data_IF_325353412255
#
_entry.id   IF_325353412255
#
_cell.length_a   1.000
_cell.length_b   1.000
_cell.length_c   1.000
_cell.angle_alpha   90.00
_cell.angle_beta   90.00
_cell.angle_gamma   90.00
#
_symmetry.space_group_name_H-M   'P 1'
#
loop_
_entity.id
_entity.type
_entity.pdbx_description
1 polymer ?
#
# COMPACT_ATOMS: atom_id res chain seq x y z
N UNK A 1 7.56 -16.33 -4.14
CA UNK A 1 6.97 -16.26 -5.35
C UNK A 1 6.94 -14.38 -6.08
N UNK A 2 6.26 -14.03 -5.04
CA UNK A 2 5.96 -12.04 -5.35
C UNK A 2 7.19 -11.30 -5.58
N UNK A 3 8.14 -12.10 -4.04
CA UNK A 3 9.13 -11.26 -3.93
C UNK A 3 10.28 -11.24 -4.56
N UNK A 4 10.20 -12.27 -5.54
CA UNK A 4 11.23 -12.70 -6.36
C UNK A 4 11.10 -12.06 -7.90
N UNK A 5 9.63 -11.93 -7.93
CA UNK A 5 9.30 -11.30 -9.17
C UNK A 5 9.33 -9.84 -9.35
N UNK A 6 8.86 -9.30 -8.18
CA UNK A 6 8.98 -7.93 -7.64
C UNK A 6 10.75 -7.91 -7.95
N UNK A 7 11.42 -8.15 -7.37
CA UNK A 7 12.90 -8.03 -7.52
C UNK A 7 13.46 -8.20 -9.00
N UNK A 8 12.88 -8.89 -9.50
CA UNK A 8 13.21 -9.43 -11.44
C UNK A 8 13.00 -7.98 -11.94
N UNK A 9 11.63 -7.58 -11.94
CA UNK A 9 11.05 -6.47 -12.33
C UNK A 9 11.89 -5.26 -12.00
N UNK A 10 12.06 -5.09 -10.55
CA UNK A 10 12.34 -3.74 -10.50
C UNK A 10 14.19 -3.94 -11.03
N UNK A 11 14.66 -4.86 -11.10
CA UNK A 11 15.89 -4.95 -11.62
C UNK A 11 16.84 -4.74 -13.26
N UNK A 12 14.67 -4.83 -13.85
CA UNK A 12 15.01 -4.42 -15.56
C UNK A 12 14.45 -3.34 -15.85
N UNK A 13 14.29 -2.46 -15.00
CA UNK A 13 13.82 -0.93 -14.72
C UNK A 13 14.78 0.03 -14.40
N UNK A 14 14.92 1.35 -14.96
CA UNK A 14 15.67 2.38 -14.35
C UNK A 14 15.95 2.89 -13.45
N UNK A 15 16.61 3.55 -12.81
CA UNK A 15 17.04 3.88 -11.05
C UNK A 15 15.64 4.62 -10.90
N UNK A 16 15.17 5.34 -11.72
CA UNK A 16 14.50 6.58 -11.75
C UNK A 16 12.64 6.14 -11.86
N UNK A 17 12.68 5.22 -11.92
CA UNK A 17 11.51 4.40 -12.07
C UNK A 17 10.08 5.07 -10.94
N UNK A 18 9.30 5.10 -11.86
CA UNK A 18 7.80 5.46 -10.78
C UNK A 18 6.69 4.97 -10.91
N UNK A 19 6.63 4.82 -10.04
CA UNK A 19 5.17 3.39 -9.93
C UNK A 19 3.81 3.89 -8.92
N UNK A 20 3.04 3.42 -9.51
CA UNK A 20 1.33 4.27 -9.57
C UNK A 20 1.15 3.47 -8.09
N UNK A 21 1.93 3.29 -6.60
CA UNK A 21 1.41 3.09 -6.01
C UNK A 21 0.80 3.76 -4.94
N UNK A 22 -0.79 3.52 -4.03
CA UNK A 22 -1.94 4.33 -3.66
C UNK A 22 -1.44 4.44 -2.05
N UNK A 23 -2.48 5.02 -1.67
CA UNK A 23 -2.51 4.95 0.32
C UNK A 23 -3.16 3.23 0.41
N UNK A 24 -3.92 2.66 -0.40
CA UNK A 24 -4.41 1.33 -0.36
C UNK A 24 -2.97 0.64 0.05
N UNK A 25 -2.26 0.48 -0.89
CA UNK A 25 -0.51 -0.32 -1.66
C UNK A 25 0.12 0.31 -0.17
N UNK A 26 0.25 1.41 0.67
CA UNK A 26 0.40 1.31 1.77
C UNK A 26 0.21 0.62 2.99
N UNK A 27 -1.19 0.81 3.33
CA UNK A 27 -1.83 0.23 4.26
C UNK A 27 -1.79 -1.41 4.31
N UNK A 28 -1.54 -2.21 2.87
CA UNK A 28 -1.35 -3.49 2.77
C UNK A 28 0.23 -3.40 2.83
N UNK A 29 1.46 -3.06 2.75
CA UNK A 29 2.57 -2.86 3.03
C UNK A 29 2.53 -2.96 4.21
N UNK A 30 2.54 -2.06 5.52
CA UNK A 30 1.90 -1.95 7.01
C UNK A 30 1.19 -3.09 7.27
N UNK A 31 0.54 -3.78 7.20
CA UNK A 31 -0.32 -4.64 7.45
C UNK A 31 0.45 -5.86 7.32
N UNK A 32 1.02 -5.89 6.03
CA UNK A 32 1.74 -7.58 5.69
C UNK A 32 3.43 -7.03 6.73
N UNK A 33 4.07 -5.99 7.35
CA UNK A 33 5.08 -5.89 7.68
C UNK A 33 4.60 -6.47 9.17
N UNK A 34 3.90 -6.07 9.61
CA UNK A 34 3.27 -6.04 11.48
C UNK A 34 2.48 -7.53 11.00
N UNK A 35 1.78 -8.83 10.13
CA UNK A 35 1.86 -9.45 10.58
C UNK A 35 3.06 -10.80 10.48
N UNK A 36 4.47 -9.81 9.89
CA UNK A 36 5.35 -10.72 9.71
C UNK A 36 6.36 -10.42 11.18
N UNK A 37 5.65 -9.83 12.57
CA UNK A 37 6.11 -9.68 13.17
C UNK A 37 7.24 -8.34 13.18
N UNK A 38 6.92 -7.47 12.83
CA UNK A 38 7.55 -5.81 12.47
C UNK A 38 7.03 -5.38 13.50
N UNK A 39 8.07 -4.60 13.89
CA UNK A 39 7.62 -3.89 15.03
C UNK A 39 7.55 -1.94 14.85
N UNK A 40 7.68 -0.91 15.65
CA UNK A 40 7.06 0.25 14.89
C UNK A 40 7.77 0.45 13.35
N UNK A 41 8.90 -0.11 13.19
CA UNK A 41 9.22 0.02 11.97
C UNK A 41 8.20 -0.54 10.79
N UNK A 42 7.80 -1.58 10.88
CA UNK A 42 6.28 -2.22 10.33
C UNK A 42 5.85 -0.64 9.38
N UNK A 43 5.51 0.22 10.35
CA UNK A 43 4.76 1.77 10.46
C UNK A 43 5.34 2.60 9.28
N UNK A 44 6.94 2.53 8.83
CA UNK A 44 7.36 3.28 8.18
C UNK A 44 6.66 3.12 6.82
N UNK A 45 6.22 1.87 6.13
CA UNK A 45 5.43 2.04 4.48
C UNK A 45 6.73 2.06 3.53
N UNK A 46 6.44 2.33 2.38
CA UNK A 46 7.00 3.07 0.88
C UNK A 46 7.35 4.72 1.16
N UNK A 47 8.28 5.46 0.63
CA UNK A 47 8.78 6.41 0.45
C UNK A 47 8.02 6.92 -0.50
N UNK A 48 8.20 8.46 -0.71
CA UNK A 48 7.22 9.15 -1.28
C UNK A 48 7.85 9.38 -2.99
N UNK A 49 9.15 9.76 -2.85
CA UNK A 49 10.14 9.59 -3.84
C UNK A 49 9.78 8.85 -5.38
N UNK A 50 9.23 7.83 -5.58
CA UNK A 50 9.24 7.00 -6.54
C UNK A 50 7.75 6.76 -6.95
N UNK A 51 7.39 7.10 -6.08
CA UNK A 51 5.40 6.64 -5.71
C UNK A 51 4.69 8.19 -5.79
N UNK A 52 4.61 9.11 -6.67
CA UNK A 52 3.66 10.22 -7.02
C UNK A 52 2.36 10.38 -6.74
N UNK A 53 1.66 8.74 -6.49
CA UNK A 53 -0.04 9.00 -6.35
C UNK A 53 0.30 7.88 -4.89
N UNK A 54 1.26 8.38 -4.05
CA UNK A 54 0.89 6.90 -2.76
C UNK A 54 -0.26 7.85 -1.88
N UNK A 55 -0.64 9.40 -1.74
CA UNK A 55 -1.50 9.49 -1.12
C UNK A 55 -2.76 9.48 -1.56
N UNK A 56 -3.06 9.22 -3.30
CA UNK A 56 -4.53 8.94 -3.25
C UNK A 56 -4.99 7.69 -3.09
N UNK A 57 -6.10 7.79 -2.91
CA UNK A 57 -6.73 5.80 -2.39
C UNK A 57 -7.22 5.44 -4.26
N UNK A 58 -7.11 4.13 -3.75
CA UNK A 58 -7.14 3.66 -4.83
C UNK A 58 -8.92 3.80 -6.21
N UNK A 59 -9.14 4.03 -4.70
CA UNK A 59 -11.02 4.77 -5.64
C UNK A 59 -10.95 5.75 -6.79
N UNK A 60 -9.45 6.81 -5.90
CA UNK A 60 -9.34 7.83 -6.76
C UNK A 60 -9.06 7.73 -8.29
N UNK A 61 -8.12 6.73 -8.10
CA UNK A 61 -7.57 5.90 -9.51
C UNK A 61 -8.42 5.78 -10.48
N UNK A 62 -9.37 4.75 -10.11
CA UNK A 62 -10.66 3.94 -10.64
C UNK A 62 -11.64 4.81 -10.89
N UNK A 63 -11.56 6.24 -10.18
CA UNK A 63 -12.77 7.52 -10.97
C UNK A 63 -11.96 7.88 -12.00
N UNK A 64 -10.65 8.39 -11.63
CA UNK A 64 -10.09 8.71 -12.91
C UNK A 64 -10.13 8.22 -14.09
N UNK A 65 -9.53 7.01 -14.51
CA UNK A 65 -10.12 6.26 -15.28
C UNK A 65 -11.09 6.35 -15.75
N UNK A 66 -12.11 5.96 -14.87
CA UNK A 66 -14.13 6.47 -15.50
C UNK A 66 -14.27 7.69 -16.29
N UNK A 67 -13.80 8.76 -15.52
CA UNK A 67 -14.15 9.84 -16.16
C UNK A 67 -12.94 9.96 -17.26
N UNK A 68 -12.00 9.39 -17.45
CA UNK A 68 -11.41 9.12 -19.21
C UNK A 68 -11.55 8.28 -19.85
N UNK A 69 -12.24 7.34 -19.66
CA UNK A 69 -13.01 6.02 -20.40
C UNK A 69 -12.29 5.19 -20.75
N UNK A 70 -10.91 5.20 -19.68
CA UNK A 70 -9.70 4.23 -19.64
C UNK A 70 -10.13 2.72 -19.16
N UNK A 71 -9.64 1.91 -20.07
CA UNK A 71 -9.79 0.92 -19.65
C UNK A 71 -8.32 0.36 -19.42
N UNK A 72 -7.89 -0.04 -17.53
CA UNK A 72 -7.17 -0.48 -17.34
C UNK A 72 -6.71 -1.88 -17.52
N UNK A 73 -5.80 -2.62 -17.71
CA UNK A 73 -5.38 -3.84 -17.75
C UNK A 73 -5.70 -4.78 -17.00
N UNK A 74 -6.62 -6.10 -17.03
CA UNK A 74 -7.41 -6.66 -15.81
C UNK A 74 -6.01 -7.88 -15.87
N UNK A 75 -5.29 -7.80 -14.88
CA UNK A 75 -4.09 -9.04 -14.31
C UNK A 75 -4.85 -9.74 -13.53
N UNK A 76 -5.40 -11.28 -14.33
CA UNK A 76 -5.94 -12.63 -13.63
C UNK A 76 -4.98 -12.55 -11.89
N UNK A 77 -3.60 -12.20 -11.80
CA UNK A 77 -2.72 -12.31 -10.57
C UNK A 77 -3.38 -11.34 -9.26
N UNK A 78 -4.18 -10.31 -9.90
CA UNK A 78 -4.59 -9.72 -8.96
C UNK A 78 -5.46 -10.24 -7.75
N UNK A 79 -6.70 -11.05 -8.51
CA UNK A 79 -7.58 -11.62 -7.48
C UNK A 79 -6.47 -13.39 -6.72
N UNK A 80 -5.96 -13.98 -7.45
CA UNK A 80 -5.53 -15.00 -6.80
C UNK A 80 -4.96 -14.94 -5.26
N UNK A 81 -5.65 -15.46 -4.60
CA UNK A 81 -5.63 -15.80 -3.34
C UNK A 81 -4.54 -16.19 -2.80
N UNK A 82 -3.70 -16.87 -3.69
CA UNK A 82 -2.30 -17.84 -3.11
C UNK A 82 -1.33 -16.73 -2.95
N UNK A 83 -1.24 -15.07 -3.14
CA UNK A 83 -0.71 -13.93 -2.68
C UNK A 83 -1.33 -13.36 -1.47
N UNK A 84 -0.48 -13.43 -0.76
CA UNK A 84 -0.85 -12.87 0.46
C UNK A 84 -1.50 -11.70 0.32
N UNK A 85 -0.81 -10.69 -0.36
CA UNK A 85 -1.23 -9.16 -0.53
C UNK A 85 -2.26 -9.19 -0.87
N UNK A 86 -2.86 -9.78 -2.02
CA UNK A 86 -4.50 -9.56 -2.24
C UNK A 86 -5.33 -10.50 -1.32
N UNK A 87 -5.14 -11.41 -0.15
CA UNK A 87 -5.88 -11.68 0.59
C UNK A 87 -6.14 -10.45 1.94
N UNK A 88 -4.35 -9.43 1.96
CA UNK A 88 -4.92 -8.51 2.83
C UNK A 88 -5.68 -7.34 1.94
N UNK A 89 -5.80 -7.20 0.84
CA UNK A 89 -6.52 -6.31 0.26
C UNK A 89 -8.18 -6.81 0.12
N UNK A 90 -8.51 -8.04 0.02
CA UNK A 90 -9.76 -8.25 0.11
C UNK A 90 -10.57 -9.13 1.02
N UNK A 91 -9.88 -9.78 2.13
CA UNK A 91 -10.37 -9.81 3.10
C UNK A 91 -9.74 -8.74 4.60
N UNK A 92 -8.28 -8.84 4.69
CA UNK A 92 -8.45 -8.36 5.92
C UNK A 92 -8.26 -6.90 6.19
N UNK A 93 -7.96 -5.92 5.05
CA UNK A 93 -8.43 -4.56 4.66
C UNK A 93 -10.08 -4.33 5.47
N UNK A 94 -10.88 -5.14 4.29
CA UNK A 94 -12.69 -4.77 4.70
C UNK A 94 -13.06 -5.08 5.59
N UNK A 95 -12.42 -6.27 6.41
CA UNK A 95 -12.92 -6.69 7.86
C UNK A 95 -12.27 -5.43 8.99
N UNK A 96 -11.41 -5.46 8.75
CA UNK A 96 -10.68 -3.99 9.46
C UNK A 96 -11.01 -3.17 9.47
N UNK A 97 -12.38 -2.64 8.60
CA UNK A 97 -12.70 -1.28 8.20
C UNK A 97 -13.78 -1.51 8.64
N UNK A 98 -14.60 -3.11 8.81
CA UNK A 98 -16.15 -3.15 9.68
C UNK A 98 -16.02 -3.16 11.03
N UNK A 99 -14.84 -4.04 11.68
CA UNK A 99 -14.83 -3.93 13.13
C UNK A 99 -14.59 -2.33 13.54
N UNK A 100 -13.64 -2.02 13.22
CA UNK A 100 -13.11 -0.41 13.27
C UNK A 100 -14.29 0.74 12.78
N UNK A 101 -15.53 0.08 12.30
CA UNK A 101 -16.57 0.97 11.86
C UNK A 101 -16.20 2.16 11.05
N UNK A 102 -15.24 2.24 10.36
CA UNK A 102 -14.42 3.17 9.63
C UNK A 102 -13.19 2.85 8.53
N UNK A 103 -12.93 3.29 7.55
CA UNK A 103 -11.87 3.23 6.48
C UNK A 103 -10.52 3.38 7.68
N UNK A 104 -9.81 2.15 8.42
CA UNK A 104 -8.79 2.54 8.78
C UNK A 104 -6.86 2.56 7.76
N UNK A 105 -7.09 3.15 6.65
CA UNK A 105 -6.03 3.01 5.57
C UNK A 105 -5.75 4.67 6.11
N UNK A 106 -6.66 6.21 6.27
CA UNK A 106 -5.73 6.97 6.67
C UNK A 106 -5.01 7.05 8.29
N UNK A 107 -5.81 6.23 9.48
CA UNK A 107 -5.46 6.29 10.44
C UNK A 107 -3.97 4.94 10.26
N UNK A 108 -3.73 4.15 9.66
CA UNK A 108 -2.21 3.50 9.17
C UNK A 108 -1.11 4.45 8.34
N UNK A 109 -1.64 5.30 7.62
CA UNK A 109 -0.84 6.21 6.81
C UNK A 109 -0.13 7.58 7.99
N UNK A 110 -1.37 7.85 8.75
CA UNK A 110 -1.31 8.77 9.65
C UNK A 110 -0.23 8.35 10.41
N UNK A 111 -0.09 7.27 10.94
CA UNK A 111 1.22 6.63 12.65
C UNK A 111 2.93 6.88 11.71
N UNK A 112 2.77 7.00 10.10
CA UNK A 112 4.16 7.34 9.73
C UNK A 112 4.37 8.71 10.19
N UNK A 113 3.70 9.69 10.49
CA UNK A 113 4.35 10.81 10.64
C UNK A 113 4.39 11.44 12.09
N UNK A 114 3.68 10.41 13.16
CA UNK A 114 4.23 10.85 14.71
C UNK A 114 5.14 10.39 15.09
N UNK A 115 6.68 10.06 14.30
CA UNK A 115 7.87 10.04 15.01
C UNK A 115 8.28 11.25 14.93
N UNK A 116 8.23 12.43 14.77
CA UNK A 116 8.87 13.57 14.77
C UNK A 116 8.64 14.26 16.01
N UNK A 117 7.65 13.93 17.00
CA UNK A 117 7.38 14.94 18.19
C UNK A 117 7.58 13.67 19.41
N UNK A 118 8.90 13.17 18.99
CA UNK A 118 9.31 12.98 20.72
C UNK A 118 9.83 13.99 21.76
N UNK A 119 9.35 14.30 22.37
CA UNK A 119 9.81 15.78 23.33
C UNK A 119 11.33 15.21 23.43
N UNK A 120 11.60 15.86 23.75
CA UNK A 120 13.57 15.98 24.38
C UNK A 120 13.06 16.06 25.42
N UNK A 121 13.60 15.18 25.96
CA UNK A 121 14.05 15.57 27.96
C UNK A 121 15.38 15.37 28.00
N UNK A 122 15.57 17.10 28.04
CA UNK A 122 16.91 17.52 28.83
C UNK A 122 16.09 18.44 29.27
#
# INVERSE_FOLDING_TARGET
MEARARSARFAALPDDVLTGHTADDQAETIILHLLRGGGPDALAGMGDEHHPIIKLRRADTESVCQIFEWKPVEDPTNEDPRFRRNRVRHEVLPLLNEVAERDVVPLLIGARGNRGQGRGFT
#
